data_IF_388686432284
#
_entry.id   IF_388686432284
#
_cell.length_a   1.000
_cell.length_b   1.000
_cell.length_c   1.000
_cell.angle_alpha   90.00
_cell.angle_beta   90.00
_cell.angle_gamma   90.00
#
_symmetry.space_group_name_H-M   'P 1'
#
loop_
_entity.id
_entity.type
_entity.pdbx_description
1 polymer ?
#
# COMPACT_ATOMS: atom_id res chain seq x y z
N UNK A 1 -10.31 -13.95 -11.80
CA UNK A 1 -9.75 -12.58 -11.72
C UNK A 1 -8.92 -12.17 -10.39
N UNK A 2 -8.01 -11.32 -10.80
CA UNK A 2 -7.35 -10.93 -9.54
C UNK A 2 -8.00 -9.06 -9.12
N UNK A 3 -7.33 -8.74 -8.19
CA UNK A 3 -7.53 -7.15 -7.96
C UNK A 3 -6.58 -6.98 -6.96
N UNK A 4 -5.66 -5.89 -7.16
CA UNK A 4 -4.38 -5.23 -6.57
C UNK A 4 -4.98 -3.69 -5.70
N UNK A 5 -5.06 -4.00 -4.40
CA UNK A 5 -5.85 -2.58 -3.71
C UNK A 5 -4.07 -1.79 -3.40
N UNK A 6 -4.21 -0.72 -3.69
CA UNK A 6 -2.70 0.32 -3.38
C UNK A 6 -3.09 1.78 -2.65
N UNK A 7 -2.32 1.48 -1.56
CA UNK A 7 -2.72 2.64 -0.24
C UNK A 7 -1.43 2.89 0.10
N UNK A 8 -1.15 4.14 0.88
CA UNK A 8 -0.28 4.14 1.34
C UNK A 8 -0.40 4.60 3.18
N UNK A 9 0.86 4.62 3.76
CA UNK A 9 0.59 4.87 5.30
C UNK A 9 1.88 5.71 5.66
N UNK A 10 1.63 6.73 6.18
CA UNK A 10 2.75 7.58 5.97
C UNK A 10 2.50 8.84 5.87
N UNK A 11 3.75 10.22 6.15
CA UNK A 11 3.72 11.17 5.16
C UNK A 11 4.86 11.32 4.16
N UNK A 12 4.60 11.99 3.47
CA UNK A 12 5.93 12.31 2.54
C UNK A 12 6.47 13.77 2.74
N UNK A 13 5.73 14.03 3.89
CA UNK A 13 6.44 15.55 4.22
C UNK A 13 7.82 15.03 4.81
N UNK A 14 8.60 16.24 4.86
CA UNK A 14 10.27 16.38 5.32
C UNK A 14 10.44 15.97 6.97
N UNK A 15 11.54 15.36 6.87
CA UNK A 15 11.93 15.33 8.69
C UNK A 15 13.03 16.00 8.46
N UNK A 16 12.27 16.81 9.34
CA UNK A 16 13.65 17.85 10.04
C UNK A 16 14.89 17.36 10.89
N UNK A 17 14.03 16.62 11.65
CA UNK A 17 15.26 16.32 12.76
C UNK A 17 14.52 14.88 13.38
N UNK A 18 15.50 14.14 14.31
CA UNK A 18 15.32 12.98 14.90
C UNK A 18 14.45 12.75 15.65
N UNK A 19 14.27 13.95 16.42
CA UNK A 19 13.07 13.98 17.55
C UNK A 19 11.87 14.72 17.15
N UNK A 20 11.85 14.70 15.85
CA UNK A 20 10.49 15.65 15.37
C UNK A 20 8.89 14.37 15.58
N UNK A 21 7.70 14.82 15.99
CA UNK A 21 6.70 14.46 15.75
C UNK A 21 6.33 13.33 14.51
N UNK A 22 6.81 14.10 13.24
CA UNK A 22 6.69 13.51 12.18
C UNK A 22 6.92 12.21 11.50
N UNK A 23 6.49 11.30 11.26
CA UNK A 23 6.84 9.77 11.25
C UNK A 23 8.13 9.91 9.84
N UNK A 24 8.72 9.00 11.01
CA UNK A 24 10.05 9.01 9.97
C UNK A 24 9.84 8.01 8.79
N UNK A 25 8.88 6.56 8.47
CA UNK A 25 8.58 5.63 7.88
C UNK A 25 7.40 6.22 6.76
N UNK A 26 7.76 6.16 5.49
CA UNK A 26 6.67 5.97 4.30
C UNK A 26 6.53 4.57 4.01
N UNK A 27 5.21 4.05 3.80
CA UNK A 27 5.07 2.61 3.31
C UNK A 27 3.97 3.26 2.31
N UNK A 28 4.04 2.33 0.85
CA UNK A 28 3.53 2.38 -0.47
C UNK A 28 3.27 0.68 -0.07
N UNK A 29 2.07 0.54 -0.82
CA UNK A 29 1.67 -1.16 -0.57
C UNK A 29 0.69 -1.68 -1.28
N UNK A 30 1.11 -2.56 -1.99
CA UNK A 30 -0.23 -3.43 -2.63
C UNK A 30 -0.93 -4.53 -2.23
N UNK A 31 -2.31 -4.78 -1.92
CA UNK A 31 -2.55 -6.01 -1.28
C UNK A 31 -3.31 -6.61 -3.25
N UNK A 32 -2.74 -7.35 -3.47
CA UNK A 32 -3.37 -8.43 -4.47
C UNK A 32 -4.32 -9.52 -4.02
N UNK A 33 -5.19 -10.13 -4.49
CA UNK A 33 -6.04 -10.83 -3.92
C UNK A 33 -7.01 -11.52 -4.86
N UNK A 34 -7.37 -12.82 -5.04
CA UNK A 34 -8.64 -13.29 -6.10
C UNK A 34 -9.93 -12.58 -5.83
N UNK A 35 -10.54 -12.22 -6.81
CA UNK A 35 -11.63 -11.47 -6.82
C UNK A 35 -12.43 -11.94 -6.34
N UNK A 36 -13.07 -13.21 -6.01
CA UNK A 36 -13.69 -14.83 -5.81
C UNK A 36 -13.54 -14.70 -4.42
N UNK A 37 -12.44 -14.59 -3.51
CA UNK A 37 -12.32 -13.90 -2.30
C UNK A 37 -12.66 -13.04 -1.61
N UNK A 38 -12.90 -11.86 -1.93
CA UNK A 38 -13.42 -10.53 -1.35
C UNK A 38 -14.76 -10.58 -1.09
N UNK A 39 -15.77 -11.46 -0.78
CA UNK A 39 -17.04 -11.57 0.06
C UNK A 39 -16.55 -11.75 1.06
N UNK A 40 -15.55 -13.51 0.92
CA UNK A 40 -15.24 -13.91 2.48
C UNK A 40 -14.40 -13.15 3.14
N UNK A 41 -13.70 -12.73 2.90
CA UNK A 41 -12.55 -11.91 3.29
C UNK A 41 -13.09 -10.80 4.03
N UNK A 42 -14.50 -9.94 3.76
CA UNK A 42 -15.14 -8.70 4.26
C UNK A 42 -15.96 -9.28 4.99
N UNK A 43 -16.54 -10.21 5.42
CA UNK A 43 -17.37 -11.04 6.20
C UNK A 43 -16.66 -11.52 7.47
N UNK A 44 -15.29 -11.57 7.26
CA UNK A 44 -14.90 -12.09 8.28
C UNK A 44 -13.85 -10.69 8.67
N UNK A 45 -13.33 -9.74 8.02
CA UNK A 45 -12.70 -8.46 8.59
C UNK A 45 -13.64 -7.85 9.22
N UNK A 46 -15.09 -7.69 9.24
CA UNK A 46 -16.36 -7.33 9.89
C UNK A 46 -16.14 -8.08 10.76
N UNK A 47 -16.18 -9.39 11.16
CA UNK A 47 -16.29 -10.09 12.51
C UNK A 47 -15.16 -9.91 13.01
N UNK A 48 -13.77 -9.87 12.94
CA UNK A 48 -12.76 -9.31 13.47
C UNK A 48 -12.86 -8.06 13.88
N UNK A 49 -13.15 -7.48 13.11
CA UNK A 49 -13.41 -5.92 13.67
C UNK A 49 -14.73 -6.06 14.78
N UNK A 50 -15.78 -6.49 14.40
CA UNK A 50 -16.53 -6.51 15.95
C UNK A 50 -15.97 -7.35 17.40
N UNK A 51 -15.34 -8.30 17.38
CA UNK A 51 -14.91 -8.91 18.33
C UNK A 51 -13.44 -7.84 19.24
N UNK A 52 -12.76 -6.90 18.17
CA UNK A 52 -11.91 -5.75 18.24
C UNK A 52 -12.89 -4.78 19.08
N UNK A 53 -13.80 -4.74 18.50
CA UNK A 53 -14.69 -3.20 19.16
C UNK A 53 -15.57 -3.57 20.50
N UNK A 54 -16.25 -4.67 20.29
CA UNK A 54 -17.26 -5.14 21.13
C UNK A 54 -17.04 -6.14 22.13
N UNK A 55 -15.20 -6.68 21.88
CA UNK A 55 -15.35 -8.55 22.56
C UNK A 55 -16.62 -9.45 21.93
N UNK A 56 -16.90 -10.15 23.18
CA UNK A 56 -17.90 -11.23 22.79
C UNK A 56 -19.23 -10.59 22.83
N UNK A 57 -19.50 -9.65 23.53
CA UNK A 57 -20.73 -8.81 23.90
C UNK A 57 -21.20 -7.76 22.50
N UNK A 58 -22.26 -8.68 21.32
CA UNK A 58 -22.61 -7.97 20.46
C UNK A 58 -23.95 -6.92 21.10
N UNK A 59 -23.24 -5.57 20.16
CA UNK A 59 -24.51 -4.69 20.42
C UNK A 59 -26.26 -5.04 18.93
N UNK A 60 -27.08 -4.96 19.53
CA UNK A 60 -27.81 -5.88 18.61
C UNK A 60 -28.18 -4.83 17.48
N UNK A 61 -27.70 -3.77 17.24
CA UNK A 61 -27.41 -2.52 15.94
C UNK A 61 -26.74 -3.71 14.82
N UNK A 62 -27.07 -4.27 14.15
CA UNK A 62 -25.79 -4.59 13.17
C UNK A 62 -25.18 -4.22 11.97
N UNK A 63 -25.53 -2.49 12.29
CA UNK A 63 -25.47 -1.26 11.20
C UNK A 63 -24.41 -0.57 11.68
N UNK A 64 -23.88 -0.23 13.03
CA UNK A 64 -22.93 0.56 13.87
C UNK A 64 -21.40 -0.13 13.56
N UNK A 65 -21.54 -1.25 13.20
CA UNK A 65 -19.95 -1.86 13.02
C UNK A 65 -19.48 -1.72 11.65
N UNK A 66 -20.20 -1.34 10.86
CA UNK A 66 -19.61 -1.20 9.33
C UNK A 66 -19.07 0.84 9.83
N UNK A 67 -20.44 1.41 10.71
CA UNK A 67 -19.94 2.79 10.50
C UNK A 67 -18.88 2.95 11.02
N UNK A 68 -17.77 2.26 12.39
CA UNK A 68 -17.20 2.89 13.11
C UNK A 68 -15.87 2.45 12.49
N UNK A 69 -15.13 3.62 11.92
CA UNK A 69 -13.82 3.52 11.58
C UNK A 69 -13.29 3.27 12.30
N UNK A 70 -12.10 2.07 11.90
CA UNK A 70 -10.86 1.71 12.50
C UNK A 70 -9.48 2.54 12.02
N UNK A 71 -8.97 3.07 12.75
CA UNK A 71 -7.95 4.45 12.55
C UNK A 71 -6.76 3.34 12.29
N UNK A 72 -5.75 2.98 11.29
CA UNK A 72 -4.58 2.52 11.84
C UNK A 72 -3.83 2.93 13.31
N UNK A 73 -3.73 4.91 13.46
CA UNK A 73 -3.16 5.60 14.19
C UNK A 73 -3.53 5.17 15.57
N UNK A 74 -4.72 5.06 15.58
CA UNK A 74 -5.29 4.56 17.14
C UNK A 74 -4.51 3.20 17.61
N UNK A 75 -4.77 1.89 16.56
CA UNK A 75 -3.45 0.71 17.02
C UNK A 75 -2.36 1.13 17.10
N UNK A 76 -1.81 1.74 16.45
CA UNK A 76 -0.56 2.25 16.78
C UNK A 76 -0.14 3.12 18.07
N UNK A 77 -0.90 3.72 17.99
CA UNK A 77 -0.78 4.65 19.25
C UNK A 77 -1.10 3.76 20.53
N UNK A 78 -2.31 2.72 20.73
CA UNK A 78 -2.58 1.28 21.74
C UNK A 78 -1.22 0.63 21.64
N UNK A 79 -0.24 0.57 21.12
CA UNK A 79 0.83 -0.66 20.70
C UNK A 79 2.31 0.17 21.58
N UNK A 80 2.21 1.68 21.05
CA UNK A 80 3.00 2.57 21.59
C UNK A 80 3.30 3.15 22.91
N UNK A 81 1.48 3.01 23.43
CA UNK A 81 1.66 3.43 24.51
C UNK A 81 1.87 2.60 26.00
N UNK A 82 1.86 1.27 25.13
CA UNK A 82 2.31 -0.46 26.30
C UNK A 82 1.58 -0.55 27.25
N UNK A 83 -0.17 0.53 27.15
CA UNK A 83 -1.02 -0.29 27.91
C UNK A 83 -1.36 -1.58 27.44
N UNK A 84 -0.78 -2.71 27.92
CA UNK A 84 -0.89 -4.18 27.74
C UNK A 84 -2.09 -4.86 27.24
N UNK A 85 -3.20 -4.26 27.98
CA UNK A 85 -4.37 -4.95 27.72
C UNK A 85 -4.41 -4.72 25.80
N UNK A 86 -4.38 -3.67 25.62
CA UNK A 86 -5.24 -2.63 24.52
C UNK A 86 -3.86 -2.95 23.02
N UNK A 87 -2.52 -2.43 23.75
CA UNK A 87 -1.83 -3.35 22.59
C UNK A 87 -1.84 -4.81 22.54
N UNK A 88 -1.90 -5.37 23.54
CA UNK A 88 -1.91 -7.07 23.00
C UNK A 88 -3.61 -7.71 22.22
N UNK A 89 -4.67 -6.60 22.14
CA UNK A 89 -5.86 -6.49 21.47
C UNK A 89 -5.40 -6.03 19.98
N UNK A 90 -4.53 -4.92 19.67
CA UNK A 90 -4.61 -4.62 18.53
C UNK A 90 -3.29 -5.33 18.01
N UNK A 91 -2.40 -6.14 18.58
CA UNK A 91 -1.94 -7.43 17.93
C UNK A 91 -2.20 -8.59 17.46
N UNK A 92 -3.28 -8.84 18.43
CA UNK A 92 -4.43 -10.00 17.92
C UNK A 92 -5.26 -9.63 17.00
N UNK A 93 -5.88 -8.47 16.68
CA UNK A 93 -6.62 -7.88 15.33
C UNK A 93 -5.62 -7.70 14.49
N UNK A 94 -4.23 -7.36 14.73
CA UNK A 94 -3.66 -7.26 13.03
C UNK A 94 -3.21 -8.95 12.74
N UNK A 95 -2.73 -9.19 13.26
CA UNK A 95 -2.57 -11.05 13.12
C UNK A 95 -3.32 -11.90 12.67
N UNK A 96 -4.76 -11.88 13.22
CA UNK A 96 -6.31 -12.64 12.64
C UNK A 96 -6.37 -12.28 10.95
N UNK A 97 -6.29 -10.70 10.93
CA UNK A 97 -6.14 -10.24 9.47
C UNK A 97 -5.11 -10.75 8.62
N UNK A 98 -3.66 -10.78 8.95
CA UNK A 98 -3.03 -11.44 8.18
C UNK A 98 -3.37 -12.70 7.73
N UNK A 99 -3.60 -13.61 8.75
CA UNK A 99 -3.96 -14.79 8.63
C UNK A 99 -5.41 -15.18 7.95
N UNK A 100 -6.66 -14.22 8.04
CA UNK A 100 -7.06 -13.87 6.51
C UNK A 100 -7.04 -13.92 5.26
N UNK A 101 -6.06 -12.96 5.09
CA UNK A 101 -5.39 -12.49 3.75
C UNK A 101 -4.68 -13.51 3.71
N UNK A 102 -3.90 -14.36 4.40
CA UNK A 102 -3.14 -15.41 3.95
C UNK A 102 -4.09 -16.74 3.33
N UNK A 103 -5.10 -17.00 4.29
CA UNK A 103 -5.50 -18.59 4.04
C UNK A 103 -6.60 -17.97 2.71
N UNK A 104 -6.83 -16.68 2.59
CA UNK A 104 -7.22 -16.25 0.68
C UNK A 104 -6.28 -16.19 -0.28
N UNK A 105 -5.40 -16.56 -0.11
CA UNK A 105 -4.23 -16.18 -1.24
C UNK A 105 -3.85 -14.81 -1.71
N UNK A 106 -3.81 -13.43 -0.69
CA UNK A 106 -3.74 -12.80 -0.95
C UNK A 106 -1.76 -12.28 -0.64
N UNK A 107 -1.71 -11.47 -1.79
CA UNK A 107 -0.19 -11.29 -1.99
C UNK A 107 0.24 -9.62 -1.30
N UNK A 108 1.32 -9.39 -1.04
CA UNK A 108 1.22 -8.13 -0.33
C UNK A 108 2.81 -7.75 -1.37
N UNK A 109 2.88 -6.55 -1.75
CA UNK A 109 4.21 -6.45 -2.67
C UNK A 109 3.96 -4.89 -1.75
N UNK A 110 5.03 -4.22 -1.13
CA UNK A 110 5.27 -3.27 -0.45
C UNK A 110 6.60 -2.28 -0.73
N UNK A 111 6.93 -0.83 -0.63
CA UNK A 111 8.06 -0.67 -0.12
C UNK A 111 8.00 0.57 0.53
N UNK A 112 9.35 0.23 1.74
CA UNK A 112 9.21 1.04 2.86
C UNK A 112 10.05 1.73 3.01
N UNK A 113 9.79 3.38 3.15
CA UNK A 113 10.83 4.43 2.78
C UNK A 113 10.76 4.43 4.12
N UNK A 114 12.06 4.61 4.82
CA UNK A 114 12.65 5.06 5.82
C UNK A 114 13.36 6.84 5.43
N UNK A 115 12.67 7.65 5.91
CA UNK A 115 13.41 9.10 5.55
C UNK A 115 14.87 9.03 6.31
N UNK A 116 15.83 9.73 6.00
CA UNK A 116 16.99 10.48 6.63
C UNK A 116 16.38 12.03 7.03
N UNK A 117 16.53 11.95 8.18
CA UNK A 117 16.80 13.74 8.77
C UNK A 117 17.53 13.97 8.23
N UNK A 118 16.57 15.88 7.70
CA UNK A 118 17.64 17.08 6.94
C UNK A 118 17.73 16.62 5.61
N UNK A 119 17.30 15.68 4.92
CA UNK A 119 17.63 15.20 3.58
C UNK A 119 16.81 15.63 2.84
N UNK A 120 16.50 15.78 1.62
CA UNK A 120 15.43 16.53 0.51
C UNK A 120 14.86 15.32 0.10
N UNK A 121 13.35 15.24 0.44
CA UNK A 121 12.50 14.05 0.20
C UNK A 121 12.06 14.21 -1.00
N UNK A 122 12.42 13.36 -1.73
CA UNK A 122 11.56 13.83 -3.68
C UNK A 122 10.20 12.25 -3.58
N UNK A 123 9.00 12.81 -2.90
CA UNK A 123 8.21 12.14 -2.54
C UNK A 123 7.52 12.14 -4.42
N UNK A 124 7.70 12.32 -5.26
CA UNK A 124 7.30 12.01 -6.48
C UNK A 124 8.12 10.77 -7.15
N UNK A 125 9.56 11.09 -7.10
CA UNK A 125 10.41 9.84 -7.54
C UNK A 125 9.52 8.82 -6.81
N UNK A 126 10.14 9.39 -5.38
CA UNK A 126 9.87 7.54 -4.73
C UNK A 126 7.88 6.99 -4.50
N UNK A 127 7.18 7.53 -4.87
CA UNK A 127 5.97 7.22 -5.32
C UNK A 127 5.61 6.36 -6.72
N UNK A 128 6.57 6.97 -7.53
CA UNK A 128 6.43 6.63 -9.26
C UNK A 128 6.90 5.16 -8.49
N UNK A 129 8.43 4.91 -8.45
CA UNK A 129 8.97 3.98 -8.23
C UNK A 129 8.39 3.02 -7.29
N UNK A 130 8.13 2.99 -6.17
CA UNK A 130 7.32 2.33 -5.36
C UNK A 130 5.88 1.64 -6.39
N UNK A 131 5.17 2.75 -7.17
CA UNK A 131 4.06 2.35 -7.68
C UNK A 131 4.15 1.22 -9.18
N UNK A 132 4.90 1.64 -9.55
CA UNK A 132 5.74 0.59 -10.68
C UNK A 132 6.41 -0.55 -10.26
N UNK A 133 7.11 -0.68 -9.37
CA UNK A 133 7.47 -2.24 -8.80
C UNK A 133 6.03 -2.70 -8.20
N UNK A 134 5.38 -2.20 -7.61
CA UNK A 134 3.87 -2.96 -7.17
C UNK A 134 2.94 -3.55 -8.61
N UNK A 135 3.17 -2.48 -9.57
CA UNK A 135 2.79 -2.76 -10.53
C UNK A 135 3.15 -3.72 -11.62
N UNK A 136 4.27 -4.42 -11.59
CA UNK A 136 5.39 -4.90 -12.24
C UNK A 136 5.33 -6.70 -11.53
N UNK A 137 5.34 -6.25 -10.01
CA UNK A 137 5.15 -7.85 -8.68
C UNK A 137 3.16 -8.53 -9.29
N UNK A 138 2.72 -7.40 -9.54
CA UNK A 138 1.11 -7.56 -9.55
C UNK A 138 1.25 -7.85 -11.30
N UNK A 139 1.55 -7.79 -12.22
CA UNK A 139 1.18 -7.96 -13.76
C UNK A 139 2.31 -9.65 -13.51
N UNK A 140 3.47 -10.03 -12.75
CA UNK A 140 3.80 -11.09 -12.68
C UNK A 140 3.43 -12.48 -12.20
N UNK A 141 2.16 -11.93 -10.75
CA UNK A 141 1.30 -12.92 -10.66
C UNK A 141 0.16 -12.95 -11.72
N UNK A 142 -0.53 -12.26 -12.25
CA UNK A 142 -0.87 -11.99 -13.46
C UNK A 142 -0.66 -13.04 -14.53
N UNK A 143 0.63 -13.19 -14.88
CA UNK A 143 1.06 -14.04 -15.95
C UNK A 143 0.99 -15.11 -15.29
N UNK A 144 1.66 -15.29 -13.90
CA UNK A 144 1.68 -16.87 -13.40
C UNK A 144 0.37 -17.32 -12.98
N UNK A 145 -0.74 -16.79 -12.75
CA UNK A 145 -1.98 -17.43 -12.84
C UNK A 145 -3.15 -17.28 -14.03
N UNK A 146 -2.55 -16.95 -14.91
CA UNK A 146 -2.93 -16.80 -16.36
C UNK A 146 -4.12 -15.78 -16.32
N UNK A 147 -4.66 -14.93 -15.37
CA UNK A 147 -5.83 -14.35 -15.15
C UNK A 147 -5.98 -12.79 -15.62
N UNK A 148 -6.56 -12.05 -15.61
CA UNK A 148 -7.03 -10.78 -15.46
C UNK A 148 -6.94 -10.20 -14.14
N UNK A 149 -6.80 -8.48 -14.17
CA UNK A 149 -6.49 -8.09 -13.39
C UNK A 149 -6.58 -6.17 -12.87
N UNK A 150 -7.42 -6.25 -11.76
CA UNK A 150 -7.91 -4.68 -11.94
C UNK A 150 -6.93 -3.91 -10.81
N UNK A 151 -6.29 -2.83 -10.72
CA UNK A 151 -5.67 -2.14 -9.46
C UNK A 151 -6.34 -0.98 -9.25
N UNK A 152 -6.68 -0.89 -7.91
CA UNK A 152 -7.35 0.16 -7.32
C UNK A 152 -6.38 0.77 -6.55
N UNK A 153 -6.04 2.55 -6.61
CA UNK A 153 -5.18 2.85 -6.15
C UNK A 153 -5.59 3.93 -5.51
N UNK A 154 -5.61 4.03 -3.79
CA UNK A 154 -6.03 5.57 -3.20
C UNK A 154 -4.80 6.09 -3.00
N UNK A 155 -4.28 7.15 -3.71
CA UNK A 155 -3.46 7.54 -3.48
C UNK A 155 -3.41 9.61 -3.35
N UNK A 156 -2.54 10.17 -2.09
CA UNK A 156 -2.87 11.20 -2.46
C UNK A 156 -2.13 12.02 -3.68
N UNK A 157 -1.28 11.81 -4.05
CA UNK A 157 -0.71 12.62 -5.60
C UNK A 157 -1.66 12.23 -6.75
N UNK A 158 -2.52 12.63 -7.15
CA UNK A 158 -3.08 12.46 -7.99
C UNK A 158 -2.36 13.00 -9.76
N UNK A 159 -1.22 13.55 -9.60
CA UNK A 159 -0.44 14.02 -10.87
C UNK A 159 0.49 12.84 -10.91
N UNK A 160 0.58 11.54 -10.24
CA UNK A 160 1.44 10.24 -10.66
C UNK A 160 0.39 9.30 -11.19
N UNK A 161 -1.09 9.67 -11.53
CA UNK A 161 -1.86 8.52 -11.79
C UNK A 161 -2.16 8.47 -13.38
N UNK A 162 -1.42 9.94 -13.74
CA UNK A 162 -1.07 9.36 -15.32
C UNK A 162 0.49 8.48 -15.49
N UNK A 163 1.46 8.54 -14.91
CA UNK A 163 2.41 7.81 -15.30
C UNK A 163 2.04 5.94 -14.64
N UNK A 164 1.21 5.66 -14.05
CA UNK A 164 0.45 4.59 -13.48
C UNK A 164 -0.42 4.08 -14.79
N UNK A 165 -1.39 4.95 -15.55
CA UNK A 165 -2.19 4.64 -16.71
C UNK A 165 -1.50 4.45 -17.41
N UNK A 166 -0.04 4.27 -18.05
CA UNK A 166 1.08 4.61 -18.38
C UNK A 166 1.74 2.92 -18.75
N UNK A 167 2.15 3.33 -17.35
CA UNK A 167 2.48 1.93 -17.26
C UNK A 167 1.58 0.35 -17.79
N UNK A 168 1.15 0.70 -17.25
CA UNK A 168 -0.47 -0.68 -17.19
C UNK A 168 -0.58 -0.49 -18.98
N UNK A 169 -0.31 0.52 -19.65
CA UNK A 169 -0.74 0.41 -21.48
C UNK A 169 0.36 0.54 -22.46
N UNK A 170 1.63 -0.69 -22.25
CA UNK A 170 2.29 -0.81 -23.44
C UNK A 170 1.85 -1.44 -24.43
N UNK A 171 0.34 -1.27 -24.70
CA UNK A 171 -0.38 -2.01 -25.56
C UNK A 171 -1.49 -1.18 -26.38
N UNK A 172 -2.25 -0.55 -25.96
CA UNK A 172 -2.33 1.01 -26.42
C UNK A 172 -3.53 1.73 -25.25
N UNK A 173 -2.69 2.87 -25.51
CA UNK A 173 -3.88 4.17 -24.58
C UNK A 173 -4.69 4.09 -25.20
N UNK A 174 -6.14 4.11 -24.76
CA UNK A 174 -7.04 4.38 -25.61
C UNK A 174 -7.04 6.21 -25.87
N UNK A 175 -7.26 6.37 -26.60
CA UNK A 175 -7.44 8.09 -26.98
C UNK A 175 -8.82 8.96 -26.40
N UNK A 176 -7.79 9.23 -25.08
CA UNK A 176 -8.76 10.23 -24.21
C UNK A 176 -9.51 11.03 -25.20
N UNK A 177 -11.30 11.02 -24.92
CA UNK A 177 -12.01 12.35 -25.96
C UNK A 177 -11.26 13.86 -25.77
N UNK A 178 -10.78 13.71 -24.29
CA UNK A 178 -10.18 15.12 -23.30
C UNK A 178 -8.70 15.09 -23.24
N UNK A 179 -8.18 14.96 -24.31
CA UNK A 179 -6.52 15.47 -24.35
C UNK A 179 -6.62 16.94 -24.33
N UNK A 180 -6.21 17.34 -22.56
CA UNK A 180 -5.52 19.24 -22.41
C UNK A 180 -4.26 18.73 -23.07
N UNK A 181 -3.84 19.78 -23.39
CA UNK A 181 -2.39 20.11 -24.15
C UNK A 181 -1.19 19.60 -23.20
N UNK A 182 -1.11 20.41 -22.02
CA UNK A 182 -1.14 20.39 -20.69
C UNK A 182 -0.90 18.30 -20.24
N UNK A 183 -1.30 17.54 -20.85
CA UNK A 183 -1.26 16.31 -20.33
C UNK A 183 -0.23 15.60 -21.39
N UNK A 184 -0.46 16.01 -22.53
CA UNK A 184 1.05 15.24 -23.85
C UNK A 184 2.36 15.61 -23.38
N UNK A 185 2.37 17.37 -22.32
CA UNK A 185 3.66 17.58 -22.45
C UNK A 185 3.91 16.91 -21.11
N UNK A 186 3.30 16.88 -20.74
CA UNK A 186 3.43 15.91 -19.12
C UNK A 186 3.52 14.37 -19.66
N UNK A 187 2.92 13.85 -20.69
CA UNK A 187 3.26 12.71 -21.82
C UNK A 187 4.50 12.29 -22.01
N UNK A 188 5.20 13.15 -22.61
CA UNK A 188 6.64 13.54 -23.37
C UNK A 188 7.40 14.02 -22.47
N UNK A 189 7.15 14.69 -21.08
CA UNK A 189 8.45 14.96 -20.61
C UNK A 189 9.17 13.87 -19.53
N UNK A 190 7.92 12.66 -19.18
CA UNK A 190 7.73 11.80 -18.21
C UNK A 190 8.52 10.23 -18.90
N UNK A 191 8.00 10.34 -20.22
CA UNK A 191 8.53 9.21 -21.35
C UNK A 191 9.68 8.94 -20.89
N UNK A 192 10.57 9.68 -21.43
CA UNK A 192 12.15 9.41 -21.33
C UNK A 192 12.73 8.86 -20.08
N UNK A 193 12.33 9.40 -19.12
CA UNK A 193 12.67 8.63 -17.68
C UNK A 193 11.81 7.33 -17.42
N UNK A 194 10.61 7.48 -17.92
CA UNK A 194 9.80 6.13 -17.64
C UNK A 194 10.84 5.05 -18.11
N UNK A 195 10.97 4.72 -19.72
CA UNK A 195 11.85 4.51 -20.47
C UNK A 195 13.34 4.07 -19.79
N UNK A 196 13.71 5.20 -19.52
CA UNK A 196 15.17 4.83 -18.67
C UNK A 196 15.03 3.74 -17.01
N UNK A 197 14.07 4.15 -16.56
CA UNK A 197 13.64 3.38 -15.54
C UNK A 197 13.48 1.94 -15.40
N UNK A 198 12.53 1.40 -16.95
CA UNK A 198 12.20 0.03 -16.93
C UNK A 198 13.65 -0.56 -17.70
N UNK A 199 14.75 0.16 -18.27
CA UNK A 199 16.04 -0.82 -18.83
C UNK A 199 17.03 -1.02 -17.42
N UNK A 200 16.83 -0.40 -16.44
CA UNK A 200 17.84 -0.43 -15.14
C UNK A 200 16.96 -1.46 -14.35
N UNK A 201 16.10 -2.21 -14.71
CA UNK A 201 15.89 -3.62 -14.15
C UNK A 201 16.62 -4.53 -13.75
N UNK A 202 17.92 -4.58 -13.68
CA UNK A 202 18.52 -5.91 -13.04
C UNK A 202 18.90 -6.14 -11.79
N UNK A 203 18.14 -6.92 -11.42
CA UNK A 203 18.42 -7.79 -10.35
C UNK A 203 18.85 -7.34 -9.01
N UNK A 204 18.30 -6.79 -7.76
CA UNK A 204 18.41 -6.13 -6.53
C UNK A 204 17.35 -6.42 -5.21
N UNK A 205 17.20 -7.70 -4.25
CA UNK A 205 16.33 -7.48 -2.87
C UNK A 205 17.49 -6.83 -2.65
N UNK A 206 17.40 -5.17 -2.26
CA UNK A 206 18.29 -4.29 -1.50
C UNK A 206 17.29 -3.86 -0.48
N UNK A 207 17.10 -4.18 0.71
CA UNK A 207 16.94 -3.56 1.99
C UNK A 207 18.72 -2.62 1.80
N UNK A 208 18.31 -1.22 1.19
CA UNK A 208 19.29 -0.93 1.47
C UNK A 208 18.95 -0.33 3.12
N UNK A 209 19.33 -0.52 4.25
CA UNK A 209 19.54 -0.08 5.46
C UNK A 209 21.23 0.55 5.53
N UNK A 210 20.85 1.48 5.93
CA UNK A 210 22.70 2.47 6.10
C UNK A 210 22.94 2.39 7.43
N UNK A 211 22.02 0.86 8.00
CA UNK A 211 22.90 0.71 9.70
C UNK A 211 22.61 -1.59 9.20
N UNK A 212 23.43 -2.14 10.19
CA UNK A 212 23.52 -3.97 9.83
C UNK A 212 22.40 -3.82 10.81
N UNK A 213 21.81 -3.38 12.02
CA UNK A 213 21.03 -3.95 12.80
C UNK A 213 19.71 -3.77 12.75
N UNK A 214 18.72 -3.46 11.72
CA UNK A 214 17.05 -3.14 11.46
C UNK A 214 16.77 -4.38 10.49
N UNK A 215 17.11 -5.67 10.80
CA UNK A 215 16.58 -6.99 10.41
C UNK A 215 15.18 -7.11 11.11
N UNK A 216 14.09 -6.50 10.52
CA UNK A 216 12.35 -6.41 10.87
C UNK A 216 12.47 -8.10 10.28
N UNK A 217 12.60 -9.27 10.88
CA UNK A 217 12.24 -10.19 10.70
C UNK A 217 10.69 -9.86 10.79
N UNK A 218 9.57 -10.38 9.59
CA UNK A 218 8.72 -10.99 9.94
C UNK A 218 7.78 -12.15 10.30
N UNK A 219 8.04 -12.48 11.10
CA UNK A 219 7.61 -14.03 11.87
C UNK A 219 5.51 -13.93 11.96
#
# INVERSE_FOLDING_TARGET
MHICYIDEAGCPGYLPANNTEIQPVLIIAGLALPKEALDSISRQFIKIKQQYLYGETRPNSRHQDALNELKGADLRRAIRERLKPEADKAHKLAHQLLETLIAHGAELYGQVIIKVPDDKFNGTQLYAEAMMRIAKNYHQLLDKELSNGLIVADIIISSLLMPLALAKFGEQVPESKHKKEEDLQNFKRYEKRLKTLCRSGSSLVAVQSNHPDLAIKFL
#
